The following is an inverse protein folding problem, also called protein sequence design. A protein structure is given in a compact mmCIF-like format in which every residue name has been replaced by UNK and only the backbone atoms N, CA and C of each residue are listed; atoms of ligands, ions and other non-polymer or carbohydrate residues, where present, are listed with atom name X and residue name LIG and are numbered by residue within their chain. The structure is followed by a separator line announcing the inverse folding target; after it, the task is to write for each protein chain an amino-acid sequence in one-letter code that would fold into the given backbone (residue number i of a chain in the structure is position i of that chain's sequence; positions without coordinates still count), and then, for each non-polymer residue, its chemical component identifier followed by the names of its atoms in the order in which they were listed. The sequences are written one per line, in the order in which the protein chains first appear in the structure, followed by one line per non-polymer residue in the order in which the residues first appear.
data_IF_710810949714
#
_entry.id   IF_710810949714
#
_cell.length_a   1.000
_cell.length_b   1.000
_cell.length_c   1.000
_cell.angle_alpha   90.00
_cell.angle_beta   90.00
_cell.angle_gamma   90.00
#
_symmetry.space_group_name_H-M   'P 1'
#
loop_
_entity.id
_entity.type
_entity.pdbx_description
1 polymer ?
#
# COMPACT_ATOMS: atom_id res chain seq x y z
N UNK A 1 9.17 0.44 7.98
CA UNK A 1 7.85 -0.15 7.19
C UNK A 1 8.74 -0.73 6.32
N UNK A 2 8.28 -2.27 5.74
CA UNK A 2 8.51 -2.93 4.69
C UNK A 2 7.56 -3.04 3.91
N UNK A 3 8.22 -2.57 2.45
CA UNK A 3 7.10 -2.52 1.14
C UNK A 3 7.12 -3.80 0.12
N UNK A 4 6.96 -3.65 -0.77
CA UNK A 4 6.91 -4.76 -1.90
C UNK A 4 7.19 -3.90 -3.04
N UNK A 5 6.31 -2.66 -3.11
CA UNK A 5 6.26 -1.45 -3.93
C UNK A 5 5.87 0.14 -3.43
N UNK A 6 6.26 0.72 -4.20
CA UNK A 6 5.55 2.07 -3.79
C UNK A 6 5.32 3.37 -5.17
N UNK A 7 4.31 3.77 -5.57
CA UNK A 7 4.00 4.47 -6.64
C UNK A 7 3.50 5.92 -6.19
N UNK A 8 3.69 6.95 -6.36
CA UNK A 8 4.23 8.51 -5.67
C UNK A 8 2.70 9.43 -6.97
N UNK A 9 2.32 8.37 -7.83
CA UNK A 9 0.92 9.40 -8.79
C UNK A 9 0.38 7.73 -9.34
N UNK A 10 -0.25 7.54 -8.51
CA UNK A 10 -1.18 6.16 -9.07
C UNK A 10 -2.18 6.88 -9.34
N UNK A 11 -3.25 6.73 -10.54
CA UNK A 11 -4.49 6.97 -10.99
C UNK A 11 -5.23 6.11 -11.48
N UNK A 12 -4.89 4.32 -11.16
CA UNK A 12 -5.55 3.03 -11.70
C UNK A 12 -6.36 2.84 -10.92
N UNK A 13 -5.83 2.84 -9.58
CA UNK A 13 -6.17 2.07 -8.27
C UNK A 13 -7.23 2.83 -7.60
N UNK A 14 -7.77 4.01 -7.87
CA UNK A 14 -8.35 4.53 -7.20
C UNK A 14 -9.18 5.65 -8.31
N UNK A 15 -9.91 6.40 -8.16
CA UNK A 15 -10.59 7.32 -9.02
C UNK A 15 -9.97 8.58 -8.80
N UNK A 16 -9.26 8.82 -7.69
CA UNK A 16 -8.62 10.21 -8.01
C UNK A 16 -7.12 9.52 -7.61
N UNK A 17 -5.75 10.79 -7.96
CA UNK A 17 -4.69 10.51 -8.03
C UNK A 17 -4.37 9.96 -6.33
N UNK A 18 -3.49 9.10 -6.17
CA UNK A 18 -3.19 8.78 -4.52
C UNK A 18 -1.47 8.48 -4.60
N UNK A 19 -1.37 8.36 -3.53
CA UNK A 19 0.26 7.35 -3.78
C UNK A 19 -0.13 6.31 -3.06
N UNK A 20 0.26 5.19 -4.05
CA UNK A 20 0.08 3.68 -3.67
C UNK A 20 1.14 3.40 -3.29
N UNK A 21 0.99 2.31 -1.84
CA UNK A 21 1.80 1.55 -0.97
C UNK A 21 1.52 0.05 -1.25
N UNK A 22 2.48 -0.65 -1.36
CA UNK A 22 2.41 -1.86 -2.36
C UNK A 22 2.63 -2.87 -0.55
N UNK A 23 1.66 -3.34 0.34
CA UNK A 23 1.87 -4.24 1.22
C UNK A 23 2.95 -5.51 1.28
N UNK A 24 3.62 -5.91 2.05
CA UNK A 24 4.98 -6.74 1.30
C UNK A 24 4.15 -8.71 1.97
N UNK A 25 2.88 -8.46 2.81
CA UNK A 25 2.49 -10.21 3.01
C UNK A 25 1.16 -9.79 2.33
N UNK A 26 0.99 -11.70 2.40
CA UNK A 26 -0.07 -12.23 1.98
C UNK A 26 -0.31 -13.51 2.86
N UNK A 27 -1.20 -13.77 3.25
CA UNK A 27 -1.74 -15.05 4.36
C UNK A 27 -2.29 -16.18 2.87
N UNK A 28 -2.05 -15.95 1.68
CA UNK A 28 -1.95 -16.59 0.86
C UNK A 28 -3.51 -17.51 0.91
N UNK A 29 -4.33 -17.46 1.28
CA UNK A 29 -5.67 -18.10 1.44
C UNK A 29 -6.16 -18.55 -0.04
N UNK A 30 -6.23 -17.48 -0.89
CA UNK A 30 -6.55 -17.30 -2.17
C UNK A 30 -5.50 -18.57 -2.92
N UNK A 31 -4.87 -18.74 -2.16
CA UNK A 31 -3.90 -19.50 -2.93
C UNK A 31 -3.95 -21.50 -2.25
N UNK A 32 -4.08 -21.49 -1.19
CA UNK A 32 -5.11 -22.72 -0.95
C UNK A 32 -6.32 -23.19 -1.27
N UNK A 33 -7.04 -22.31 -1.99
CA UNK A 33 -8.04 -22.31 -2.79
C UNK A 33 -7.54 -22.72 -4.67
N UNK A 34 -7.98 -23.17 -5.35
CA UNK A 34 -7.88 -23.26 -6.93
C UNK A 34 -7.65 -21.22 -7.70
N UNK A 35 -7.83 -20.94 -6.86
CA UNK A 35 -7.85 -19.20 -6.89
C UNK A 35 -6.43 -18.62 -6.92
N UNK A 36 -5.58 -19.43 -6.28
CA UNK A 36 -4.11 -18.92 -6.16
C UNK A 36 -3.29 -18.74 -7.22
N UNK A 37 -3.55 -19.94 -8.12
CA UNK A 37 -2.74 -19.44 -9.60
C UNK A 37 -3.41 -17.85 -10.27
N UNK A 38 -4.64 -17.74 -10.02
CA UNK A 38 -5.73 -16.89 -10.63
C UNK A 38 -5.45 -15.34 -9.65
N UNK A 39 -4.28 -15.22 -8.69
CA UNK A 39 -4.37 -14.24 -7.92
C UNK A 39 -3.39 -12.92 -8.62
N UNK A 40 -4.10 -12.21 -8.52
CA UNK A 40 -3.86 -11.01 -9.41
C UNK A 40 -2.57 -10.19 -8.62
N UNK A 41 -1.89 -10.64 -7.38
CA UNK A 41 -1.22 -9.89 -6.89
C UNK A 41 0.37 -10.88 -7.06
N UNK A 42 0.04 -11.99 -7.47
CA UNK A 42 1.41 -13.45 -7.56
C UNK A 42 2.22 -12.69 -8.16
N UNK A 43 2.31 -11.92 -8.69
CA UNK A 43 3.65 -11.36 -9.49
C UNK A 43 4.25 -10.64 -8.21
N UNK A 44 3.54 -9.90 -7.36
CA UNK A 44 4.70 -8.89 -6.83
C UNK A 44 4.29 -9.75 -5.46
N UNK A 45 4.89 -10.66 -5.14
CA UNK A 45 5.40 -11.43 -4.15
C UNK A 45 6.96 -11.44 -5.10
N UNK A 46 7.25 -11.52 -5.74
CA UNK A 46 8.64 -11.69 -6.83
C UNK A 46 9.65 -10.57 -6.69
N UNK A 47 8.78 -9.53 -6.55
CA UNK A 47 9.39 -8.29 -6.16
C UNK A 47 10.26 -7.99 -4.94
N UNK A 48 11.47 -7.82 -4.87
CA UNK A 48 11.97 -7.43 -3.69
C UNK A 48 11.40 -6.69 -2.40
N UNK A 49 11.33 -7.33 -1.48
CA UNK A 49 11.23 -6.18 -0.38
C UNK A 49 12.03 -5.33 -0.31
N UNK A 50 11.31 -4.35 -0.11
CA UNK A 50 12.09 -2.67 0.33
C UNK A 50 11.81 -2.21 1.52
N UNK A 51 12.51 -1.49 2.70
CA UNK A 51 12.36 -1.70 4.02
C UNK A 51 12.39 0.13 3.68
N UNK A 52 11.51 0.79 4.54
CA UNK A 52 11.69 2.21 4.12
C UNK A 52 11.42 3.07 4.78
N UNK A 53 11.63 3.95 5.74
CA UNK A 53 11.14 4.94 6.87
C UNK A 53 9.21 5.64 6.41
N UNK A 54 8.93 5.50 7.49
CA UNK A 54 7.56 6.33 6.97
C UNK A 54 7.62 7.91 7.07
N UNK A 55 8.42 8.50 8.08
CA UNK A 55 8.84 9.45 7.08
C UNK A 55 8.75 10.16 5.41
N UNK A 56 10.17 8.83 5.34
CA UNK A 56 10.49 9.13 3.43
C UNK A 56 9.11 9.06 2.78
N UNK A 57 7.82 8.27 2.88
CA UNK A 57 6.76 7.87 2.66
C UNK A 57 5.78 9.20 2.42
N UNK A 58 5.92 9.86 3.64
CA UNK A 58 5.07 11.33 3.94
C UNK A 58 5.33 12.48 3.63
N UNK A 59 7.09 12.02 3.42
CA UNK A 59 7.69 13.28 2.23
C UNK A 59 7.61 13.62 0.64
N UNK A 60 7.17 12.04 0.05
CA UNK A 60 6.96 11.52 -1.07
C UNK A 60 5.23 12.15 -1.53
N UNK A 61 4.70 12.27 -0.19
CA UNK A 61 3.15 12.49 -0.53
C UNK A 61 3.55 14.34 -0.43
N UNK A 62 3.34 14.54 0.46
CA UNK A 62 4.01 15.97 0.57
C UNK A 62 4.59 16.76 -0.48
N UNK A 63 5.56 16.08 -0.86
CA UNK A 63 6.36 16.61 -2.63
C UNK A 63 5.14 16.52 -3.51
N UNK A 64 4.27 15.96 -3.73
CA UNK A 64 3.27 15.64 -4.87
C UNK A 64 1.72 16.36 -4.57
N UNK A 65 1.69 17.69 -4.97
CA UNK A 65 0.65 18.35 -4.27
C UNK A 65 -0.88 17.85 -5.01
N UNK A 66 -0.50 17.23 -6.27
CA UNK A 66 -1.76 16.91 -6.90
C UNK A 66 -2.52 14.91 -6.13
N UNK A 67 -1.68 14.54 -5.20
CA UNK A 67 -2.64 13.16 -4.95
C UNK A 67 -3.20 13.57 -3.68
N UNK A 68 -4.48 12.86 -3.79
CA UNK A 68 -5.65 13.75 -2.83
C UNK A 68 -5.80 12.21 -1.61
N UNK A 69 -4.82 11.39 -1.36
CA UNK A 69 -5.00 10.78 -0.54
C UNK A 69 -3.73 9.17 -0.45
N UNK A 70 -4.10 7.81 -0.25
CA UNK A 70 -3.08 7.13 0.07
C UNK A 70 -3.69 5.84 0.06
N UNK A 71 -3.45 5.01 -1.04
CA UNK A 71 -3.79 3.51 -1.36
C UNK A 71 -3.16 2.96 -0.87
N UNK A 72 -3.76 1.68 0.25
CA UNK A 72 -2.60 0.48 0.44
C UNK A 72 -3.17 -0.89 -0.19
N UNK A 73 -2.84 -1.08 -0.53
CA UNK A 73 -2.57 -2.64 -2.01
C UNK A 73 -1.77 -3.38 -1.40
N UNK A 74 -1.92 -3.71 -2.96
CA UNK A 74 -0.19 -5.09 -3.18
C UNK A 74 -1.17 -6.37 -2.93
N UNK A 75 0.08 -6.80 -1.74
CA UNK A 75 -0.82 -7.82 -1.16
C UNK A 75 -1.95 -7.49 -0.32
N UNK A 76 -2.09 -8.30 1.18
CA UNK A 76 -2.70 -7.65 2.39
C UNK A 76 -2.22 -6.91 3.13
N UNK A 77 -2.76 -5.60 2.79
CA UNK A 77 -2.29 -4.69 4.30
C UNK A 77 -2.73 -5.31 5.58
N UNK A 78 -3.79 -6.19 5.65
CA UNK A 78 -4.21 -6.18 7.53
C UNK A 78 -3.44 -7.23 7.76
N UNK A 79 -2.19 -8.09 7.06
CA UNK A 79 -1.12 -9.01 7.60
C UNK A 79 -0.09 -8.32 8.11
N UNK A 80 -0.19 -6.97 7.66
CA UNK A 80 0.94 -6.21 7.97
C UNK A 80 0.09 -5.15 8.86
N UNK A 81 -0.77 -5.49 10.15
CA UNK A 81 -1.83 -4.34 11.08
C UNK A 81 -0.75 -3.74 11.65
N UNK A 82 0.22 -3.73 12.09
CA UNK A 82 1.26 -2.65 13.05
C UNK A 82 1.58 -1.99 11.92
N UNK A 83 2.19 -2.05 10.65
CA UNK A 83 2.74 -0.97 10.10
C UNK A 83 0.99 -0.73 9.27
N UNK A 84 0.56 -0.92 9.03
CA UNK A 84 -0.99 -0.40 8.48
C UNK A 84 -1.76 0.96 9.64
N UNK A 85 -1.81 0.79 10.72
CA UNK A 85 -2.03 1.04 12.11
C UNK A 85 -1.27 2.60 12.13
N UNK A 86 0.21 2.07 12.23
CA UNK A 86 1.04 3.44 12.31
C UNK A 86 0.90 4.24 10.96
N UNK A 87 0.87 3.93 9.69
CA UNK A 87 0.81 4.75 8.89
C UNK A 87 -0.53 5.63 8.94
N UNK A 88 -1.79 4.86 8.95
CA UNK A 88 -3.34 5.60 9.40
C UNK A 88 -2.91 6.95 10.18
N UNK A 89 -2.54 5.65 11.46
CA UNK A 89 -2.30 7.31 12.35
C UNK A 89 -1.53 8.39 12.47
N UNK A 90 -0.45 8.05 11.44
CA UNK A 90 0.80 9.19 11.08
C UNK A 90 0.37 9.46 9.97
N UNK A 91 -0.82 9.69 9.12
CA UNK A 91 -1.24 9.72 8.11
C UNK A 91 -2.11 10.85 9.02
N UNK A 92 -2.65 10.55 10.09
CA UNK A 92 -4.06 11.56 10.61
C UNK A 92 -3.43 13.02 11.04
N UNK A 93 -2.48 12.54 11.80
CA UNK A 93 -1.91 13.71 12.24
C UNK A 93 -1.61 14.98 11.26
N UNK A 94 -1.14 15.33 10.22
CA UNK A 94 -0.87 15.84 9.25
C UNK A 94 -1.84 16.11 8.00
N UNK A 95 -3.12 15.15 7.85
CA UNK A 95 -3.98 14.91 7.00
C UNK A 95 -4.87 14.72 6.85
N UNK A 96 -6.50 14.98 6.14
CA UNK A 96 -7.47 14.59 6.33
C UNK A 96 -7.93 13.81 4.82
N UNK A 97 -7.13 13.59 4.38
CA UNK A 97 -6.80 13.36 2.94
C UNK A 97 -7.42 11.82 3.24
N UNK A 98 -7.84 10.94 1.79
CA UNK A 98 -8.71 9.35 2.07
C UNK A 98 -7.55 8.61 2.23
N UNK A 99 -7.78 7.62 2.78
CA UNK A 99 -7.05 6.24 2.46
C UNK A 99 -8.40 5.25 2.06
N UNK A 100 -7.47 4.87 1.35
CA UNK A 100 -8.11 3.72 0.72
C UNK A 100 -7.27 1.93 1.27
N UNK A 101 -8.44 1.26 1.30
CA UNK A 101 -7.32 0.28 2.11
C UNK A 101 -8.24 -0.97 0.92
N UNK A 102 -7.59 -1.95 0.41
CA UNK A 102 -7.94 -2.96 -0.48
C UNK A 102 -7.90 -4.28 0.07
N UNK A 103 -8.40 -4.56 0.56
CA UNK A 103 -8.11 -6.25 1.40
C UNK A 103 -9.15 -7.18 0.79
#
# INVERSE_FOLDING_TARGET
MKIRGLNDYDIVNYKEPTLFIAFPYCNFKCDFDFASRNCQNSELIKQPLIDIPLTKIFDMYKANPLTKGITCGGLEPFDSFDDLEWLCHLFRDFSNDIIVIYT
#
